data_IF_077955500110
#
_entry.id   IF_077955500110
#
_cell.length_a   1.000
_cell.length_b   1.000
_cell.length_c   1.000
_cell.angle_alpha   90.00
_cell.angle_beta   90.00
_cell.angle_gamma   90.00
#
_symmetry.space_group_name_H-M   'P 1'
#
loop_
_entity.id
_entity.type
_entity.pdbx_description
1 polymer ?
#
# COMPACT_ATOMS: atom_id res chain seq x y z
N UNK A 1 -41.48 -19.50 -0.15
CA UNK A 1 -42.15 -20.61 -1.34
C UNK A 1 -42.68 -18.89 -1.95
N UNK A 2 -41.54 -18.24 -2.39
CA UNK A 2 -42.32 -17.14 -3.72
C UNK A 2 -41.22 -17.39 -4.75
N UNK A 3 -41.89 -17.54 -6.22
CA UNK A 3 -40.97 -17.63 -7.05
C UNK A 3 -41.43 -16.50 -7.97
N UNK A 4 -39.76 -15.46 -8.42
CA UNK A 4 -39.77 -15.26 -9.73
C UNK A 4 -40.37 -14.06 -10.37
N UNK A 5 -39.75 -12.78 -10.78
CA UNK A 5 -39.99 -12.24 -11.82
C UNK A 5 -38.43 -11.54 -12.47
N UNK A 6 -38.03 -12.38 -13.56
CA UNK A 6 -37.21 -11.72 -14.18
C UNK A 6 -37.49 -10.41 -15.05
N UNK A 7 -36.57 -9.21 -15.31
CA UNK A 7 -36.68 -8.54 -16.43
C UNK A 7 -35.21 -8.46 -16.95
N UNK A 8 -35.26 -8.92 -18.59
CA UNK A 8 -34.29 -9.15 -19.56
C UNK A 8 -34.25 -7.77 -20.79
N UNK A 9 -32.75 -7.20 -20.99
CA UNK A 9 -32.62 -6.34 -21.68
C UNK A 9 -33.28 -6.46 -23.47
N UNK A 10 -33.58 -5.10 -23.51
CA UNK A 10 -33.52 -4.63 -24.93
C UNK A 10 -33.37 -3.02 -25.15
N UNK A 11 -32.86 -2.75 -26.18
CA UNK A 11 -32.50 -2.50 -27.18
C UNK A 11 -30.84 -1.72 -27.50
N UNK A 12 -30.27 -2.38 -28.47
CA UNK A 12 -29.05 -2.19 -29.91
C UNK A 12 -30.03 -1.04 -31.30
N UNK A 13 -29.69 0.02 -30.91
CA UNK A 13 -28.73 0.53 -32.56
C UNK A 13 -29.01 1.91 -32.84
N UNK A 14 -28.37 2.52 -32.91
CA UNK A 14 -28.16 3.48 -33.70
C UNK A 14 -26.42 4.06 -33.43
N UNK A 15 -25.98 3.74 -34.75
CA UNK A 15 -24.64 4.21 -35.50
C UNK A 15 -23.89 5.89 -35.33
N UNK A 16 -22.81 6.30 -34.84
CA UNK A 16 -22.40 7.44 -35.01
C UNK A 16 -20.58 7.21 -34.44
N UNK A 17 -19.79 7.45 -35.69
CA UNK A 17 -18.91 7.21 -36.37
C UNK A 17 -18.30 8.80 -35.26
N UNK A 18 -17.57 8.55 -34.70
CA UNK A 18 -16.45 9.56 -34.30
C UNK A 18 -16.08 9.42 -33.46
N UNK A 19 -14.17 9.82 -34.29
CA UNK A 19 -12.64 9.18 -33.95
C UNK A 19 -12.44 9.44 -32.70
N UNK A 20 -11.76 8.40 -31.82
CA UNK A 20 -10.94 8.19 -30.97
C UNK A 20 -9.75 9.09 -31.29
N UNK A 21 -9.27 10.04 -30.70
CA UNK A 21 -8.26 10.78 -30.54
C UNK A 21 -7.96 10.60 -28.91
N UNK A 22 -6.68 10.41 -29.26
CA UNK A 22 -5.63 9.87 -27.58
C UNK A 22 -5.69 10.98 -27.08
N UNK A 23 -5.94 10.76 -25.38
CA UNK A 23 -6.37 11.80 -24.37
C UNK A 23 -5.68 10.88 -23.33
N UNK A 24 -4.40 11.24 -22.54
CA UNK A 24 -4.18 10.88 -21.92
C UNK A 24 -4.30 11.06 -20.56
N UNK A 25 -5.34 11.31 -19.97
CA UNK A 25 -6.17 12.15 -18.66
C UNK A 25 -7.32 11.60 -17.96
N UNK A 26 -7.15 10.49 -17.20
CA UNK A 26 -7.70 10.10 -16.29
C UNK A 26 -7.30 9.16 -15.35
N UNK A 27 -6.90 9.86 -14.11
CA UNK A 27 -7.20 8.81 -12.68
C UNK A 27 -6.82 9.74 -11.35
N UNK A 28 -7.85 10.08 -10.54
CA UNK A 28 -7.99 10.96 -9.31
C UNK A 28 -7.92 12.20 -9.71
N UNK A 29 -8.45 13.08 -9.64
CA UNK A 29 -9.08 14.21 -8.79
C UNK A 29 -9.79 13.92 -7.27
N UNK A 30 -9.15 14.35 -6.79
CA UNK A 30 -10.45 14.73 -5.49
C UNK A 30 -9.50 14.82 -3.92
N UNK A 31 -10.10 16.19 -3.86
CA UNK A 31 -9.67 16.82 -2.22
C UNK A 31 -8.26 17.53 -2.04
N UNK A 32 -8.10 18.55 -2.44
CA UNK A 32 -6.92 19.90 -1.97
C UNK A 32 -7.58 21.17 -1.63
N UNK A 33 -7.94 21.21 -0.33
CA UNK A 33 -8.15 22.70 0.43
C UNK A 33 -7.39 23.18 1.23
N UNK A 34 -6.61 24.04 0.76
CA UNK A 34 -5.79 25.51 0.94
C UNK A 34 -5.19 25.59 2.40
N UNK A 35 -4.26 26.83 2.41
CA UNK A 35 -3.07 27.51 3.01
C UNK A 35 -2.13 26.48 3.91
N UNK A 36 -0.76 27.54 3.56
CA UNK A 36 0.04 28.61 3.62
C UNK A 36 1.33 28.58 5.35
N UNK A 37 2.24 28.99 4.80
CA UNK A 37 2.82 29.31 5.29
C UNK A 37 3.46 29.87 6.81
N UNK A 38 4.11 29.06 8.03
CA UNK A 38 4.58 29.61 9.29
C UNK A 38 6.05 28.96 9.70
N UNK A 39 7.23 29.94 9.66
CA UNK A 39 8.57 28.71 9.53
C UNK A 39 8.86 28.66 10.60
N UNK A 40 10.24 27.88 10.86
CA UNK A 40 10.77 27.14 11.66
C UNK A 40 11.53 27.82 12.79
N UNK A 41 11.66 28.04 14.13
CA UNK A 41 12.78 28.35 15.14
C UNK A 41 13.20 27.41 16.15
N UNK A 42 14.42 27.26 16.25
CA UNK A 42 14.83 26.09 16.55
C UNK A 42 15.33 26.99 18.68
N UNK A 43 15.38 26.13 19.41
CA UNK A 43 16.28 26.20 20.83
C UNK A 43 16.61 25.14 21.14
N UNK A 44 17.63 24.51 21.22
CA UNK A 44 18.73 23.66 22.15
C UNK A 44 18.38 24.01 23.82
N UNK A 45 18.61 23.25 24.30
CA UNK A 45 18.98 22.79 26.02
C UNK A 45 19.48 21.88 26.22
N UNK A 46 20.58 21.55 26.84
CA UNK A 46 21.36 20.17 27.16
C UNK A 46 21.21 20.14 29.07
N UNK A 47 21.06 18.48 29.31
CA UNK A 47 21.45 18.84 30.69
C UNK A 47 21.37 17.04 30.85
N UNK A 48 22.24 16.19 31.72
CA UNK A 48 23.22 15.41 31.19
C UNK A 48 22.82 13.55 31.74
N UNK A 49 24.03 13.18 31.39
CA UNK A 49 23.65 11.70 30.81
C UNK A 49 23.65 10.61 32.20
N UNK A 50 22.75 9.52 32.59
CA UNK A 50 22.59 8.33 33.23
C UNK A 50 22.93 7.43 32.59
N UNK A 51 24.41 6.75 32.61
CA UNK A 51 24.80 5.51 31.64
C UNK A 51 23.77 4.83 32.67
N UNK A 52 23.32 3.91 31.64
CA UNK A 52 22.64 2.59 32.14
C UNK A 52 23.04 1.50 31.38
N UNK A 53 23.18 -0.07 31.51
CA UNK A 53 24.10 -0.87 31.24
C UNK A 53 23.48 -1.77 29.49
N UNK A 54 24.43 -1.62 28.97
CA UNK A 54 24.31 -2.39 27.46
C UNK A 54 22.52 -2.49 27.05
N UNK A 55 22.18 -2.03 26.95
CA UNK A 55 20.80 -2.20 26.03
C UNK A 55 20.71 -2.68 24.81
N UNK A 56 19.93 -4.10 24.92
CA UNK A 56 20.10 -4.81 23.30
C UNK A 56 19.11 -4.04 22.77
N UNK A 57 19.80 -3.27 21.64
CA UNK A 57 18.22 -2.80 20.55
C UNK A 57 17.28 -2.97 20.72
N UNK A 58 16.40 -1.45 20.94
CA UNK A 58 14.96 -1.84 20.82
C UNK A 58 14.78 -2.57 19.59
N UNK A 59 13.24 -3.60 20.16
CA UNK A 59 12.88 -3.87 19.45
C UNK A 59 12.49 -3.65 17.87
N UNK A 60 12.06 -4.34 16.76
CA UNK A 60 11.19 -3.06 16.05
C UNK A 60 9.40 -3.91 16.05
N UNK A 61 8.72 -2.76 15.26
CA UNK A 61 7.38 -2.91 14.87
C UNK A 61 7.05 -4.28 14.70
N UNK A 62 8.42 -4.96 13.20
CA UNK A 62 7.66 -6.27 12.55
C UNK A 62 7.86 -7.24 13.90
N UNK A 63 9.12 -7.08 14.90
CA UNK A 63 9.57 -8.34 15.63
C UNK A 63 8.08 -8.08 16.89
N UNK A 64 7.52 -7.03 17.04
CA UNK A 64 6.79 -6.92 18.35
C UNK A 64 5.04 -7.49 17.58
N UNK A 65 4.83 -7.08 16.56
CA UNK A 65 3.61 -6.93 16.14
C UNK A 65 3.85 -7.57 14.49
N UNK A 66 4.19 -8.91 14.15
CA UNK A 66 4.20 -9.33 12.84
C UNK A 66 3.10 -8.92 11.74
N UNK A 67 3.77 -8.52 10.97
CA UNK A 67 2.72 -7.68 9.95
C UNK A 67 1.47 -7.11 10.45
N UNK A 68 1.80 -6.37 11.49
CA UNK A 68 1.03 -5.18 11.65
C UNK A 68 1.16 -4.19 10.44
N UNK A 69 2.37 -3.28 10.23
CA UNK A 69 2.99 -2.81 9.15
C UNK A 69 3.52 -3.49 8.47
N UNK A 70 3.60 -2.55 6.27
CA UNK A 70 4.16 -3.65 5.96
C UNK A 70 5.24 -2.82 4.63
N UNK A 71 5.35 -1.56 4.88
CA UNK A 71 6.19 -0.86 4.45
C UNK A 71 7.28 -0.25 5.75
N UNK A 72 7.70 1.12 5.51
CA UNK A 72 8.87 1.82 6.35
C UNK A 72 9.09 1.39 7.87
N UNK A 73 7.58 1.42 8.38
CA UNK A 73 7.27 1.01 10.02
C UNK A 73 7.64 -0.37 10.17
N UNK A 74 7.52 -1.10 9.66
CA UNK A 74 7.82 -2.42 10.14
C UNK A 74 9.37 -2.37 10.42
N UNK A 75 10.14 -1.71 10.09
CA UNK A 75 11.40 -1.70 10.85
C UNK A 75 11.95 -0.33 11.44
N UNK A 76 11.35 0.25 11.98
CA UNK A 76 11.09 1.46 12.66
C UNK A 76 11.03 0.40 14.37
N UNK A 77 11.89 1.36 15.17
CA UNK A 77 12.11 0.67 16.69
C UNK A 77 11.55 1.34 17.59
N UNK A 78 10.49 0.46 18.57
CA UNK A 78 10.17 0.77 19.12
C UNK A 78 10.56 1.82 20.68
N UNK A 79 10.63 2.84 21.15
CA UNK A 79 11.61 3.64 22.09
C UNK A 79 10.51 4.40 22.69
N UNK A 80 11.07 5.16 24.19
CA UNK A 80 10.74 5.94 24.41
C UNK A 80 10.95 7.77 24.49
N UNK A 81 9.84 8.30 23.75
CA UNK A 81 9.66 9.85 22.75
C UNK A 81 9.34 10.47 23.54
N UNK A 82 9.59 11.80 23.35
CA UNK A 82 9.22 13.22 23.88
C UNK A 82 7.70 12.96 24.14
N UNK A 83 6.83 13.49 25.23
CA UNK A 83 5.55 13.62 25.07
C UNK A 83 5.24 14.26 23.88
N UNK A 84 4.20 13.58 23.29
CA UNK A 84 3.52 14.10 21.71
C UNK A 84 4.33 13.88 20.74
N UNK A 85 5.40 13.48 20.84
CA UNK A 85 6.66 12.84 19.76
C UNK A 85 5.94 10.80 19.80
N UNK A 86 5.39 11.08 18.06
CA UNK A 86 5.15 9.54 17.32
C UNK A 86 5.75 9.04 17.00
N UNK A 87 7.09 9.80 16.09
CA UNK A 87 7.97 9.27 14.97
C UNK A 87 9.05 10.07 14.92
N UNK A 88 10.40 9.24 15.37
CA UNK A 88 11.62 10.44 14.62
C UNK A 88 12.39 9.41 13.25
N UNK A 89 12.58 10.16 12.65
CA UNK A 89 13.66 9.81 11.85
C UNK A 89 15.13 10.98 11.52
N UNK A 90 16.11 10.88 11.77
CA UNK A 90 17.00 11.67 11.87
C UNK A 90 16.72 13.13 12.30
N UNK A 91 16.33 14.58 11.82
CA UNK A 91 16.01 15.42 12.13
C UNK A 91 14.20 15.45 11.62
N UNK A 92 13.90 14.79 10.81
CA UNK A 92 12.32 14.41 10.57
C UNK A 92 11.77 14.12 11.74
N UNK A 93 10.75 14.72 12.57
CA UNK A 93 10.03 14.02 13.44
C UNK A 93 8.28 14.69 12.99
N UNK A 94 7.59 13.73 13.48
CA UNK A 94 5.78 13.70 13.48
C UNK A 94 5.37 13.27 14.76
N UNK A 95 4.16 14.36 14.96
CA UNK A 95 4.04 14.78 16.42
C UNK A 95 2.72 14.22 16.13
N UNK A 96 1.81 13.82 17.44
CA UNK A 96 0.71 13.66 17.38
C UNK A 96 -0.57 14.45 16.94
N UNK A 97 -0.02 15.68 17.32
CA UNK A 97 -1.11 17.12 16.69
C UNK A 97 -0.93 16.62 15.24
N UNK A 98 -0.04 16.33 14.34
CA UNK A 98 0.22 16.41 13.32
C UNK A 98 -0.53 15.05 12.19
N UNK A 99 -0.39 14.37 12.89
CA UNK A 99 -1.48 13.06 12.72
C UNK A 99 -2.97 13.18 12.71
N UNK A 100 -2.94 14.35 14.20
CA UNK A 100 -4.70 14.61 14.76
C UNK A 100 -5.36 15.55 13.23
N UNK A 101 -4.30 15.90 12.71
CA UNK A 101 -4.81 17.15 11.60
C UNK A 101 -4.57 16.54 10.62
N UNK A 102 -3.56 15.83 10.81
CA UNK A 102 -4.25 14.71 9.19
C UNK A 102 -5.59 14.04 8.81
N UNK A 103 -6.04 13.75 9.73
CA UNK A 103 -6.91 12.82 10.20
C UNK A 103 -8.31 13.59 9.82
N UNK A 104 -8.07 14.98 10.28
CA UNK A 104 -9.14 16.17 10.30
C UNK A 104 -9.72 16.46 8.84
N UNK A 105 -8.89 16.10 8.31
CA UNK A 105 -8.86 16.69 6.48
C UNK A 105 -9.73 15.59 5.85
N UNK A 106 -9.57 14.64 6.42
CA UNK A 106 -10.76 13.34 5.63
C UNK A 106 -12.02 13.40 5.89
N UNK A 107 -13.20 13.07 5.07
CA UNK A 107 -14.35 13.21 5.33
C UNK A 107 -14.86 13.26 6.81
N UNK A 108 -15.66 13.70 7.29
CA UNK A 108 -16.28 13.75 8.49
C UNK A 108 -16.53 11.53 8.63
N UNK A 109 -17.15 11.10 7.68
CA UNK A 109 -17.51 9.87 7.55
C UNK A 109 -16.29 9.17 8.02
N UNK A 110 -15.45 9.41 7.44
CA UNK A 110 -14.39 7.94 7.26
C UNK A 110 -13.57 8.66 8.25
N UNK A 111 -13.30 9.65 9.75
CA UNK A 111 -12.19 9.80 10.47
C UNK A 111 -12.31 8.83 11.91
N UNK A 112 -13.50 8.56 12.38
CA UNK A 112 -14.07 7.25 13.06
C UNK A 112 -12.81 5.89 12.84
N UNK A 113 -13.24 5.71 11.48
CA UNK A 113 -12.11 4.28 11.55
C UNK A 113 -10.49 5.01 11.02
N UNK A 114 -10.13 6.20 10.61
CA UNK A 114 -8.82 6.83 10.13
C UNK A 114 -8.59 6.91 11.90
N UNK A 115 -8.92 7.82 12.64
CA UNK A 115 -7.98 7.34 14.37
C UNK A 115 -8.09 5.63 14.96
N UNK A 116 -9.15 4.86 14.26
CA UNK A 116 -8.92 3.47 14.70
C UNK A 116 -8.02 3.07 13.87
N UNK A 117 -7.48 3.45 12.69
CA UNK A 117 -6.49 2.91 11.97
C UNK A 117 -5.58 4.04 12.17
N UNK A 118 -4.89 4.64 13.04
CA UNK A 118 -4.12 5.95 12.81
C UNK A 118 -2.67 5.35 12.85
N UNK A 119 -1.85 4.59 13.11
CA UNK A 119 -1.01 3.70 12.96
C UNK A 119 -0.48 3.76 10.95
N UNK A 120 -1.91 2.84 10.59
CA UNK A 120 -1.84 2.98 8.97
C UNK A 120 -1.76 4.02 8.00
N UNK A 121 -1.95 5.37 8.86
CA UNK A 121 -1.60 6.98 8.64
C UNK A 121 -0.43 7.41 9.21
N UNK A 122 -0.10 6.90 10.41
CA UNK A 122 1.34 7.21 10.24
C UNK A 122 1.94 6.70 9.20
N UNK A 123 2.44 5.60 8.97
CA UNK A 123 3.02 4.96 7.82
C UNK A 123 2.85 5.37 6.36
N UNK A 124 1.61 6.18 6.42
CA UNK A 124 1.32 7.11 4.72
C UNK A 124 2.23 8.56 4.98
N UNK A 125 2.00 9.05 5.96
CA UNK A 125 2.62 10.25 6.19
C UNK A 125 4.15 10.03 5.98
N UNK A 126 4.60 9.39 7.02
CA UNK A 126 5.97 8.76 7.52
C UNK A 126 6.81 8.34 6.35
N UNK A 127 6.74 7.39 5.48
CA UNK A 127 6.63 6.67 4.23
C UNK A 127 6.51 8.35 3.12
N UNK A 128 5.69 9.00 3.00
CA UNK A 128 6.09 10.11 1.76
C UNK A 128 7.04 11.24 2.05
N UNK A 129 7.38 11.44 3.95
CA UNK A 129 8.41 12.77 4.30
C UNK A 129 9.73 11.58 4.07
N UNK A 130 9.77 10.67 4.39
CA UNK A 130 11.39 9.46 4.06
C UNK A 130 11.95 9.77 2.70
N UNK A 131 10.90 9.35 1.89
CA UNK A 131 11.09 9.41 0.46
C UNK A 131 11.61 10.93 -0.54
N UNK A 132 10.55 11.87 0.42
CA UNK A 132 11.60 13.23 0.46
C UNK A 132 12.38 13.82 0.27
N UNK A 133 12.74 13.19 1.97
CA UNK A 133 14.21 13.73 2.28
C UNK A 133 15.35 12.84 1.57
N UNK A 134 14.76 11.88 1.31
CA UNK A 134 15.79 10.62 0.20
C UNK A 134 15.79 11.40 -0.94
N UNK A 135 14.94 11.64 -1.32
CA UNK A 135 14.89 12.80 -2.63
C UNK A 135 15.96 14.04 -2.71
N UNK A 136 15.46 14.73 -1.82
CA UNK A 136 16.28 16.22 -1.39
C UNK A 136 17.85 16.06 -1.40
N UNK A 137 17.95 14.53 -0.31
CA UNK A 137 19.73 14.83 -0.09
C UNK A 137 20.15 14.19 -1.00
N UNK A 138 19.10 13.61 -2.64
CA UNK A 138 20.28 13.68 -4.00
C UNK A 138 20.21 14.75 -4.85
N UNK A 139 19.18 15.58 -4.32
CA UNK A 139 19.12 16.85 -5.88
C UNK A 139 20.05 17.79 -4.95
N UNK A 140 20.49 17.90 -3.81
CA UNK A 140 21.57 18.54 -3.22
C UNK A 140 23.24 18.24 -4.04
N UNK A 141 22.92 17.83 -4.81
CA UNK A 141 23.69 17.66 -6.14
C UNK A 141 23.56 18.06 -7.57
N UNK A 142 22.55 18.39 -8.01
CA UNK A 142 21.91 18.68 -9.11
C UNK A 142 21.04 20.02 -9.81
N UNK A 143 21.80 21.20 -9.72
CA UNK A 143 21.14 22.02 -10.80
C UNK A 143 19.36 22.86 -10.24
N UNK A 144 19.47 24.22 -10.69
CA UNK A 144 18.66 25.14 -10.23
C UNK A 144 17.56 25.29 -10.36
N UNK A 145 16.70 24.04 -11.08
CA UNK A 145 15.17 23.27 -11.57
C UNK A 145 14.50 23.24 -9.96
N UNK A 146 15.33 22.64 -8.84
CA UNK A 146 14.18 22.18 -8.02
C UNK A 146 13.04 23.20 -7.60
N UNK A 147 13.57 24.12 -7.53
CA UNK A 147 13.11 25.59 -6.51
C UNK A 147 11.48 25.63 -7.43
N UNK A 148 10.64 25.12 -8.60
CA UNK A 148 9.81 25.52 -9.02
C UNK A 148 8.66 23.88 -8.53
N UNK A 149 9.72 22.71 -7.81
CA UNK A 149 8.62 21.40 -8.26
C UNK A 149 8.04 21.16 -6.45
N UNK A 150 6.48 20.46 -6.76
CA UNK A 150 6.07 20.28 -6.11
C UNK A 150 6.80 18.69 -5.08
N UNK A 151 6.55 19.19 -3.43
CA UNK A 151 6.91 18.03 -3.05
C UNK A 151 6.76 16.36 -3.47
N UNK A 152 5.49 15.92 -4.42
CA UNK A 152 4.94 15.02 -5.08
C UNK A 152 5.72 14.41 -5.94
N UNK A 153 6.45 15.20 -7.25
CA UNK A 153 7.11 15.32 -8.01
C UNK A 153 8.68 15.41 -8.02
N UNK A 154 8.72 15.80 -6.57
CA UNK A 154 10.32 15.80 -6.57
C UNK A 154 10.39 14.37 -6.70
N UNK A 155 9.58 13.63 -5.44
CA UNK A 155 9.58 11.87 -5.35
C UNK A 155 9.74 11.37 -6.43
N UNK A 156 8.51 11.86 -7.20
CA UNK A 156 8.59 11.19 -8.39
C UNK A 156 9.76 10.87 -9.28
N UNK A 157 10.27 12.31 -9.61
CA UNK A 157 11.44 11.97 -10.62
C UNK A 157 12.22 11.33 -9.48
N UNK A 158 12.50 11.50 -8.68
CA UNK A 158 13.45 10.19 -7.69
C UNK A 158 13.41 8.75 -7.93
N UNK A 159 12.33 8.19 -7.73
CA UNK A 159 11.65 7.20 -8.17
C UNK A 159 12.18 6.62 -9.83
N UNK A 160 11.32 7.53 -10.36
CA UNK A 160 11.66 7.35 -12.00
C UNK A 160 13.27 7.30 -12.44
N UNK A 161 14.50 8.40 -11.56
CA UNK A 161 15.58 7.91 -11.72
C UNK A 161 16.11 6.77 -11.03
N UNK A 162 15.68 6.11 -10.24
CA UNK A 162 16.12 4.81 -10.03
C UNK A 162 15.96 3.86 -10.59
N UNK A 163 14.74 3.61 -11.88
CA UNK A 163 14.35 2.13 -12.12
C UNK A 163 15.17 2.53 -13.47
N UNK A 164 15.94 3.21 -13.91
CA UNK A 164 16.56 3.62 -15.39
C UNK A 164 17.56 2.35 -15.48
N UNK A 165 17.36 1.89 -14.23
CA UNK A 165 18.62 0.67 -14.75
C UNK A 165 17.71 -1.00 -14.53
N UNK A 166 17.02 -0.58 -14.79
CA UNK A 166 15.64 -1.92 -14.63
C UNK A 166 15.81 -2.26 -16.21
N UNK A 167 15.58 -3.38 -16.55
CA UNK A 167 15.53 -3.95 -18.19
C UNK A 167 14.88 -5.33 -18.28
N UNK A 168 14.54 -5.98 -19.29
CA UNK A 168 13.94 -6.80 -19.29
C UNK A 168 14.99 -7.26 -20.70
N UNK A 169 15.51 -8.91 -20.27
CA UNK A 169 16.17 -10.11 -21.30
C UNK A 169 15.00 -10.40 -22.07
N UNK A 170 15.89 -11.20 -23.00
CA UNK A 170 15.02 -12.06 -23.99
C UNK A 170 14.44 -13.21 -23.28
N UNK A 171 15.07 -13.81 -21.99
CA UNK A 171 14.55 -15.06 -21.74
C UNK A 171 13.46 -15.00 -20.82
N UNK A 172 13.17 -13.47 -20.51
CA UNK A 172 12.22 -13.24 -19.66
C UNK A 172 10.96 -13.01 -20.51
N UNK A 173 11.33 -12.40 -22.15
CA UNK A 173 10.44 -12.22 -22.74
C UNK A 173 9.49 -13.21 -23.73
N UNK A 174 10.32 -14.35 -24.31
CA UNK A 174 10.20 -15.83 -23.98
C UNK A 174 9.30 -16.57 -23.00
N UNK A 175 10.19 -16.57 -21.67
CA UNK A 175 9.47 -17.12 -20.38
C UNK A 175 7.82 -16.92 -21.15
N UNK A 176 7.64 -15.56 -20.69
CA UNK A 176 6.40 -14.75 -20.67
C UNK A 176 5.21 -15.55 -21.98
N UNK A 177 5.80 -15.41 -23.39
CA UNK A 177 5.28 -15.71 -24.38
C UNK A 177 4.91 -17.67 -24.13
N UNK A 178 5.92 -18.18 -24.10
CA UNK A 178 5.35 -19.61 -23.90
C UNK A 178 4.57 -19.79 -22.60
N UNK A 179 4.09 -19.08 -21.72
CA UNK A 179 3.34 -19.32 -20.54
C UNK A 179 2.19 -18.53 -20.97
N UNK A 180 1.83 -17.71 -21.80
CA UNK A 180 0.56 -17.31 -22.15
C UNK A 180 -0.05 -17.37 -23.49
N UNK A 181 0.67 -18.38 -24.42
CA UNK A 181 0.25 -18.33 -25.77
C UNK A 181 -1.01 -18.38 -26.15
N UNK A 182 -1.69 -19.12 -25.30
CA UNK A 182 -3.41 -19.08 -25.38
C UNK A 182 -4.04 -17.85 -25.00
N UNK A 183 -3.28 -17.04 -24.74
CA UNK A 183 -4.25 -15.47 -24.45
C UNK A 183 -3.84 -14.70 -25.75
N UNK A 184 -2.39 -14.72 -26.36
CA UNK A 184 -1.74 -13.79 -27.52
C UNK A 184 -2.09 -14.17 -28.89
N UNK A 185 -3.49 -15.11 -28.42
CA UNK A 185 -4.15 -15.02 -30.37
C UNK A 185 -3.45 -15.29 -31.52
N UNK A 186 -2.33 -16.65 -31.37
CA UNK A 186 -1.88 -16.98 -32.58
C UNK A 186 -0.39 -16.18 -32.91
N UNK A 187 -0.28 -14.83 -32.39
CA UNK A 187 0.59 -14.31 -33.11
C UNK A 187 2.14 -14.53 -32.27
N UNK A 188 2.86 -14.71 -33.15
CA UNK A 188 4.25 -15.56 -33.36
C UNK A 188 5.42 -14.32 -32.07
N UNK A 189 6.21 -14.75 -31.46
CA UNK A 189 7.17 -13.85 -30.65
C UNK A 189 7.94 -12.91 -31.19
N UNK A 190 8.12 -12.84 -33.02
CA UNK A 190 8.53 -11.75 -33.35
C UNK A 190 7.65 -10.57 -33.46
N UNK A 191 6.55 -10.79 -33.74
CA UNK A 191 5.64 -9.84 -33.59
C UNK A 191 5.10 -9.33 -32.10
N UNK A 192 4.69 -10.05 -31.41
CA UNK A 192 4.50 -9.40 -29.63
C UNK A 192 5.60 -9.10 -29.07
N UNK A 193 6.98 -9.97 -29.36
CA UNK A 193 8.20 -9.20 -28.64
C UNK A 193 7.92 -8.32 -28.27
N UNK A 194 8.11 -7.17 -28.80
CA UNK A 194 8.61 -5.49 -28.67
C UNK A 194 7.33 -5.70 -27.42
N UNK A 195 6.36 -5.68 -27.55
CA UNK A 195 4.68 -5.76 -26.66
C UNK A 195 5.22 -6.09 -24.84
N UNK A 196 5.55 -7.39 -25.69
CA UNK A 196 5.35 -7.78 -24.30
C UNK A 196 6.76 -7.57 -23.24
N UNK A 197 7.99 -6.97 -23.83
CA UNK A 197 9.12 -6.24 -23.49
C UNK A 197 8.81 -4.98 -22.87
N UNK A 198 7.58 -4.17 -23.50
CA UNK A 198 6.81 -3.16 -22.47
C UNK A 198 6.71 -3.52 -21.72
N UNK A 199 5.39 -4.29 -21.23
CA UNK A 199 4.73 -4.84 -20.26
C UNK A 199 5.68 -5.31 -19.23
N UNK A 200 6.76 -6.14 -19.34
CA UNK A 200 7.25 -6.65 -18.37
C UNK A 200 8.47 -5.75 -17.97
N UNK A 201 8.58 -4.80 -18.83
CA UNK A 201 9.37 -3.58 -18.67
C UNK A 201 8.64 -2.48 -17.51
N UNK A 202 7.81 -2.32 -17.08
CA UNK A 202 6.39 -1.73 -16.78
C UNK A 202 6.42 -2.18 -15.51
N UNK A 203 6.16 -3.68 -15.54
CA UNK A 203 5.90 -4.43 -14.60
C UNK A 203 7.17 -3.99 -13.50
N UNK A 204 8.53 -4.77 -13.76
CA UNK A 204 9.72 -4.45 -12.75
C UNK A 204 9.79 -3.21 -12.78
N UNK A 205 9.78 -2.50 -13.72
CA UNK A 205 9.52 -1.26 -13.14
C UNK A 205 8.74 -0.95 -11.64
N UNK A 206 7.56 -1.26 -12.06
CA UNK A 206 6.62 -0.46 -10.32
C UNK A 206 7.16 -1.53 -9.49
N UNK A 207 7.24 -3.16 -9.55
CA UNK A 207 7.67 -3.71 -8.26
C UNK A 207 9.28 -3.17 -8.20
N UNK A 208 10.17 -3.00 -8.32
CA UNK A 208 11.85 -2.05 -7.95
C UNK A 208 11.12 -0.88 -7.35
N UNK A 209 9.86 -0.38 -7.71
CA UNK A 209 9.43 1.07 -6.97
C UNK A 209 9.05 0.85 -5.76
N UNK A 210 8.17 -0.16 -5.50
CA UNK A 210 7.23 -0.90 -4.64
C UNK A 210 8.22 -1.31 -3.55
N UNK A 211 8.97 -2.33 -3.30
CA UNK A 211 10.18 -2.79 -3.01
C UNK A 211 10.94 -1.53 -2.49
N UNK A 212 11.63 -0.47 -3.13
CA UNK A 212 12.51 0.59 -2.81
C UNK A 212 11.48 1.48 -1.48
N UNK A 213 9.94 1.68 -1.75
CA UNK A 213 8.98 2.61 -0.78
C UNK A 213 9.46 1.50 -0.01
N UNK A 214 8.52 -0.20 0.23
CA UNK A 214 8.70 -0.96 1.53
C UNK A 214 9.65 -0.85 2.81
N UNK A 215 10.72 -1.04 1.67
CA UNK A 215 12.02 -0.79 2.39
C UNK A 215 12.78 0.22 3.21
N UNK A 216 12.74 1.17 2.51
CA UNK A 216 13.08 2.46 3.04
C UNK A 216 13.43 2.62 4.65
N UNK A 217 12.34 2.00 4.92
CA UNK A 217 12.87 2.27 6.84
C UNK A 217 14.18 1.28 7.12
N UNK A 218 14.40 0.39 5.79
CA UNK A 218 16.09 -0.39 6.49
C UNK A 218 17.36 0.56 6.35
N UNK A 219 17.34 1.50 5.64
CA UNK A 219 17.93 2.33 5.46
C UNK A 219 18.28 3.63 6.63
N UNK A 220 17.10 3.79 6.87
CA UNK A 220 16.58 4.81 7.70
C UNK A 220 16.87 4.10 9.12
N UNK A 221 17.15 5.17 10.21
CA UNK A 221 17.06 5.33 11.62
C UNK A 221 15.55 5.69 11.81
N UNK A 222 14.60 4.76 11.66
CA UNK A 222 13.23 5.15 12.38
C UNK A 222 13.05 4.63 13.56
N UNK A 223 12.39 5.34 14.62
CA UNK A 223 12.06 5.41 16.13
C UNK A 223 10.53 5.77 16.11
N UNK A 224 9.91 5.06 16.86
CA UNK A 224 8.35 5.24 16.96
C UNK A 224 8.08 4.76 18.57
N UNK A 225 7.06 5.87 19.13
CA UNK A 225 6.40 5.92 20.68
C UNK A 225 5.80 4.59 21.19
N UNK A 226 6.68 3.61 21.41
CA UNK A 226 6.06 2.52 22.31
C UNK A 226 5.10 2.30 22.75
N UNK A 227 4.80 3.21 23.82
CA UNK A 227 3.28 3.33 24.63
C UNK A 227 2.79 3.70 23.56
N UNK A 228 3.01 4.76 22.54
CA UNK A 228 1.25 5.06 21.59
C UNK A 228 1.39 3.73 20.52
N UNK A 229 2.57 2.99 20.08
CA UNK A 229 2.58 1.85 18.92
C UNK A 229 1.77 0.92 19.87
N UNK A 230 1.83 0.52 21.33
CA UNK A 230 0.90 -0.43 22.15
C UNK A 230 -0.05 -0.30 21.95
N UNK A 231 -0.72 0.82 21.96
CA UNK A 231 -2.24 1.65 22.04
C UNK A 231 -2.93 1.37 20.55
N UNK A 232 -2.09 1.66 19.63
CA UNK A 232 -2.80 1.58 18.35
C UNK A 232 -2.31 0.17 17.43
N UNK A 233 -1.67 -0.27 17.87
CA UNK A 233 -1.65 -2.08 17.65
C UNK A 233 -2.13 -2.64 17.86
N UNK A 234 -3.31 -2.75 19.26
CA UNK A 234 -4.08 -3.53 19.49
C UNK A 234 -5.80 -2.36 18.67
N UNK A 235 -5.54 -1.27 18.22
CA UNK A 235 -6.58 -0.79 17.61
C UNK A 235 -6.87 -0.99 16.23
N UNK A 236 -5.78 -1.70 15.23
CA UNK A 236 -5.75 -1.44 13.94
C UNK A 236 -6.18 -3.38 13.71
N UNK A 237 -5.36 -3.84 14.80
CA UNK A 237 -5.74 -5.47 14.57
C UNK A 237 -7.21 -5.49 15.19
N UNK A 238 -8.01 -5.21 15.01
CA UNK A 238 -9.50 -5.19 15.31
C UNK A 238 -10.26 -4.90 13.87
N UNK A 239 -9.96 -6.23 12.98
CA UNK A 239 -10.64 -6.73 11.91
C UNK A 239 -11.01 -7.59 11.45
N UNK A 240 -11.82 -8.16 10.61
CA UNK A 240 -11.86 -9.55 10.73
C UNK A 240 -10.48 -10.18 9.94
N UNK A 241 -9.68 -9.50 8.93
CA UNK A 241 -8.29 -9.94 8.64
C UNK A 241 -7.87 -10.64 9.40
N UNK A 242 -7.20 -9.60 10.20
CA UNK A 242 -6.44 -9.82 11.42
C UNK A 242 -6.62 -10.72 12.76
N UNK A 243 -8.11 -10.91 12.69
CA UNK A 243 -9.07 -12.07 13.62
C UNK A 243 -8.41 -13.33 13.01
N UNK A 244 -8.66 -13.45 11.38
CA UNK A 244 -8.60 -14.74 10.77
C UNK A 244 -7.02 -14.93 10.67
N UNK A 245 -6.12 -14.08 10.45
CA UNK A 245 -4.65 -14.87 10.83
C UNK A 245 -4.15 -14.67 12.30
N UNK A 246 -4.88 -14.22 13.34
CA UNK A 246 -4.17 -14.91 14.73
C UNK A 246 -5.24 -15.96 15.56
N UNK A 247 -5.88 -16.40 14.50
CA UNK A 247 -6.68 -17.70 14.71
C UNK A 247 -5.74 -19.34 15.05
N UNK A 248 -4.72 -19.15 14.21
CA UNK A 248 -4.24 -20.70 14.23
C UNK A 248 -4.33 -21.29 13.28
N UNK A 249 -5.36 -20.72 11.59
CA UNK A 249 -5.53 -21.46 11.00
C UNK A 249 -4.98 -20.89 10.05
N UNK A 250 -4.95 -21.43 8.77
CA UNK A 250 -4.61 -20.72 7.01
C UNK A 250 -5.27 -20.15 6.84
N UNK A 251 -5.45 -18.81 6.28
CA UNK A 251 -6.50 -17.71 5.87
C UNK A 251 -6.86 -17.60 3.94
N UNK A 252 -7.95 -17.66 3.51
CA UNK A 252 -7.98 -16.97 2.57
C UNK A 252 -8.65 -16.23 2.53
N UNK A 253 -8.28 -14.73 1.92
CA UNK A 253 -8.72 -13.39 2.07
C UNK A 253 -9.17 -13.11 0.74
N UNK A 254 -10.26 -12.80 0.23
CA UNK A 254 -10.56 -12.41 -1.50
C UNK A 254 -10.91 -11.05 -1.36
N UNK A 255 -10.26 -10.06 -1.37
CA UNK A 255 -10.65 -8.31 -1.79
C UNK A 255 -11.89 -7.98 -2.80
N UNK A 256 -12.88 -7.83 -2.44
CA UNK A 256 -14.00 -7.49 -4.20
C UNK A 256 -15.30 -6.86 -3.80
N UNK A 257 -15.58 -6.38 -4.73
CA UNK A 257 -17.11 -5.93 -4.76
C UNK A 257 -17.96 -6.15 -5.28
N UNK A 258 -19.04 -5.95 -4.95
CA UNK A 258 -20.12 -6.56 -5.20
C UNK A 258 -20.55 -5.89 -6.63
N UNK A 259 -20.78 -6.45 -7.62
CA UNK A 259 -21.47 -5.59 -9.32
C UNK A 259 -20.05 -5.60 -10.32
N UNK A 260 -18.61 -6.33 -9.32
CA UNK A 260 -17.53 -6.48 -10.10
C UNK A 260 -17.50 -8.10 -11.10
N UNK A 261 -17.70 -8.29 -12.11
CA UNK A 261 -17.87 -9.47 -12.77
C UNK A 261 -17.33 -10.09 -12.32
N UNK A 262 -15.86 -10.71 -12.75
CA UNK A 262 -14.72 -11.31 -12.14
C UNK A 262 -14.85 -11.33 -10.63
N UNK A 263 -15.04 -10.64 -9.82
CA UNK A 263 -15.42 -10.69 -8.21
C UNK A 263 -16.85 -11.52 -8.21
N UNK A 264 -17.77 -11.47 -8.64
CA UNK A 264 -18.88 -12.67 -8.88
C UNK A 264 -18.64 -13.70 -9.40
N UNK A 265 -18.08 -13.61 -10.13
CA UNK A 265 -17.34 -14.91 -10.43
C UNK A 265 -16.79 -15.84 -9.87
N UNK A 266 -15.81 -15.42 -8.47
CA UNK A 266 -15.40 -15.71 -7.85
C UNK A 266 -16.12 -16.30 -6.71
N UNK A 267 -17.12 -15.63 -6.17
CA UNK A 267 -18.24 -15.86 -5.07
C UNK A 267 -18.28 -17.24 -4.66
N UNK A 268 -18.77 -18.01 -6.01
CA UNK A 268 -19.22 -19.12 -5.68
C UNK A 268 -18.47 -20.15 -5.42
N UNK A 269 -17.23 -19.85 -5.76
CA UNK A 269 -15.87 -20.63 -6.08
C UNK A 269 -15.53 -20.35 -4.31
N UNK A 270 -15.39 -19.24 -3.69
CA UNK A 270 -15.11 -18.73 -2.18
C UNK A 270 -16.41 -19.60 -1.23
N UNK A 271 -17.52 -20.15 -1.74
CA UNK A 271 -18.51 -20.43 -0.85
C UNK A 271 -18.21 -22.35 -0.69
N UNK A 272 -17.86 -22.61 -2.03
CA UNK A 272 -17.52 -24.23 -2.25
C UNK A 272 -16.18 -24.25 -1.59
N UNK A 273 -15.44 -23.44 -1.24
CA UNK A 273 -13.65 -23.39 -0.04
C UNK A 273 -14.40 -23.39 1.18
N UNK A 274 -15.43 -22.66 1.67
CA UNK A 274 -16.19 -22.48 2.78
C UNK A 274 -16.62 -23.72 3.31
N UNK A 275 -16.84 -24.51 2.50
CA UNK A 275 -17.95 -25.62 2.68
C UNK A 275 -16.89 -26.82 2.84
N UNK A 276 -15.95 -26.88 1.83
CA UNK A 276 -14.94 -28.09 1.67
C UNK A 276 -13.63 -27.81 3.19
N UNK A 277 -13.78 -26.67 3.56
CA UNK A 277 -12.19 -26.29 4.64
C UNK A 277 -13.14 -26.11 5.93
N UNK A 278 -14.48 -26.54 6.04
CA UNK A 278 -15.16 -25.54 7.37
C UNK A 278 -14.36 -26.70 8.42
N UNK A 279 -13.97 -25.33 9.50
CA UNK A 279 -13.21 -25.38 10.56
C UNK A 279 -11.77 -25.53 10.08
N UNK A 280 -11.08 -26.04 9.21
CA UNK A 280 -9.64 -26.10 8.66
C UNK A 280 -9.43 -24.84 8.26
N UNK A 281 -9.97 -23.67 7.33
CA UNK A 281 -9.49 -23.02 7.28
C UNK A 281 -10.57 -21.75 7.15
N UNK A 282 -9.73 -20.59 7.15
CA UNK A 282 -10.74 -19.52 7.53
C UNK A 282 -11.06 -18.41 5.51
N UNK A 283 -12.32 -18.52 5.13
CA UNK A 283 -12.57 -18.03 4.00
C UNK A 283 -13.48 -16.43 4.21
N UNK A 284 -12.62 -15.37 3.91
CA UNK A 284 -12.96 -14.55 4.21
C UNK A 284 -13.32 -13.70 2.68
N UNK A 285 -14.33 -12.65 2.35
CA UNK A 285 -14.66 -12.11 1.65
C UNK A 285 -14.36 -10.20 2.45
N UNK A 286 -14.02 -10.00 1.60
CA UNK A 286 -13.63 -7.85 2.05
C UNK A 286 -14.77 -7.18 1.22
N UNK A 287 -15.57 -6.11 1.41
CA UNK A 287 -16.34 -5.42 0.46
C UNK A 287 -15.17 -3.97 0.65
N UNK A 288 -14.35 -3.86 -0.90
CA UNK A 288 -13.22 -3.24 -0.47
C UNK A 288 -14.15 -1.48 -0.77
N UNK A 289 -15.39 -1.05 -0.98
CA UNK A 289 -15.92 -0.29 -1.15
C UNK A 289 -16.67 0.14 0.51
N UNK A 290 -16.54 -0.94 1.44
CA UNK A 290 -17.42 -0.98 2.62
C UNK A 290 -15.94 -0.59 3.47
N UNK A 291 -14.77 -1.09 2.95
CA UNK A 291 -13.42 -0.80 3.89
C UNK A 291 -12.47 -0.72 3.38
N UNK A 292 -12.64 0.68 2.79
CA UNK A 292 -11.29 1.02 2.61
C UNK A 292 -10.02 0.78 2.65
N UNK A 293 -10.06 1.50 4.13
CA UNK A 293 -8.92 1.41 4.69
C UNK A 293 -8.45 0.32 5.20
N UNK A 294 -8.99 -0.81 5.34
CA UNK A 294 -8.47 -2.23 5.45
C UNK A 294 -8.36 -2.84 4.00
N UNK A 295 -8.61 -2.43 3.00
CA UNK A 295 -8.33 -2.56 1.72
C UNK A 295 -7.11 -1.76 1.61
N UNK A 296 -6.75 -0.74 1.61
CA UNK A 296 -5.29 0.15 1.64
C UNK A 296 -4.06 -0.39 2.71
N UNK A 297 -4.73 -1.23 3.54
CA UNK A 297 -3.60 -1.70 4.20
C UNK A 297 -2.92 -3.01 3.88
N UNK A 298 -3.72 -3.60 3.13
CA UNK A 298 -3.16 -4.83 2.42
C UNK A 298 -2.74 -4.42 0.72
N UNK A 299 -3.06 -2.92 0.65
CA UNK A 299 -1.99 -2.59 -0.78
C UNK A 299 -3.29 -3.10 -1.69
N UNK A 300 -4.42 -3.27 -1.29
CA UNK A 300 -5.55 -4.00 -3.09
C UNK A 300 -5.41 -2.33 -3.49
N UNK A 301 -4.98 -2.27 -4.87
CA UNK A 301 -5.20 -1.58 -5.96
C UNK A 301 -5.58 -2.00 -7.12
N UNK A 302 -6.01 -3.30 -7.34
CA UNK A 302 -6.85 -4.01 -8.71
C UNK A 302 -7.83 -5.10 -7.82
N UNK A 303 -9.05 -5.44 -7.86
CA UNK A 303 -9.97 -6.27 -7.37
C UNK A 303 -10.35 -7.69 -8.85
N UNK A 304 -10.37 -8.29 -8.59
CA UNK A 304 -10.43 -9.29 -7.07
C UNK A 304 -8.46 -9.54 -6.51
N UNK A 305 -8.74 -9.30 -5.13
CA UNK A 305 -7.27 -9.39 -4.90
C UNK A 305 -7.38 -10.63 -4.08
N UNK A 306 -6.85 -12.01 -4.42
CA UNK A 306 -7.02 -12.62 -2.99
C UNK A 306 -5.50 -13.03 -2.15
N UNK A 307 -5.52 -13.26 -0.92
CA UNK A 307 -3.97 -13.46 -0.28
C UNK A 307 -4.06 -14.58 0.95
N UNK A 308 -3.66 -15.38 0.22
CA UNK A 308 -3.31 -16.65 1.30
C UNK A 308 -2.12 -16.57 2.54
N UNK A 309 -2.47 -16.48 3.80
CA UNK A 309 -2.18 -16.69 4.94
C UNK A 309 -1.96 -18.45 5.21
N UNK A 310 -0.21 -18.35 6.20
CA UNK A 310 -0.28 -19.75 6.40
C UNK A 310 -0.87 -19.77 8.44
N UNK A 311 -0.62 -20.82 8.97
CA UNK A 311 -1.05 -20.85 10.54
C UNK A 311 -0.74 -19.55 11.44
N UNK A 312 0.69 -19.01 11.04
CA UNK A 312 0.92 -18.26 11.72
C UNK A 312 0.72 -16.61 11.49
N UNK A 313 -0.91 -16.60 10.56
CA UNK A 313 -0.82 -15.40 10.51
C UNK A 313 -0.03 -14.90 8.71
N UNK A 314 1.42 -15.50 8.71
CA UNK A 314 2.44 -14.45 7.55
C UNK A 314 1.60 -15.05 5.98
N UNK A 315 2.02 -13.94 5.25
CA UNK A 315 1.30 -13.75 3.84
C UNK A 315 2.29 -14.99 3.21
N UNK A 316 1.77 -15.73 2.17
CA UNK A 316 2.48 -16.48 1.95
C UNK A 316 2.00 -16.81 0.40
N UNK A 317 1.23 -16.10 0.04
CA UNK A 317 0.96 -15.93 -1.51
C UNK A 317 -0.21 -14.51 -1.55
N UNK A 318 0.03 -14.46 -3.14
CA UNK A 318 -1.35 -13.22 -2.91
C UNK A 318 -1.32 -13.31 -5.21
N UNK A 319 -3.08 -13.38 -5.23
CA UNK A 319 -2.99 -13.43 -6.51
C UNK A 319 -4.15 -11.74 -7.01
N UNK A 320 -3.82 -11.48 -8.07
CA UNK A 320 -4.44 -10.80 -8.54
C UNK A 320 -5.16 -10.77 -10.38
N UNK A 321 -6.70 -10.52 -10.07
CA UNK A 321 -7.36 -11.38 -11.20
C UNK A 321 -8.15 -12.42 -10.99
#
# INVERSE_FOLDING_TARGET
MMLDKTYYCKDRANIGSMEMKNCPLCIVSSVIFVLLFVPLRAAEEDSPGIVSPSASKPPTVNSLYPGLTSGALAYARACELAKGTLLRAGTLVIRAEELAEEIAKAPPQMQPELKKNALFRLEQIATFRLLLAEAKAQTEQSDKDVAEKTDPQIIEDHLQTLVKGVDVNDTEIRRFYDSNTQMLGGATLAQIGPQIKQFLLQQKQQEFVNERIRTIGRRMSIEISAPWLKKHAILARDNPVDKARSSGRPSLVDFGSVGCIPCDMMAPILDKLRKKYEGKVNVLFVHVKEKPILAGRYGVQTIPLQIFFDKSGKEVFRHTG
#
